data_IF_002171032753
#
_entry.id   IF_002171032753
#
_cell.length_a   1.000
_cell.length_b   1.000
_cell.length_c   1.000
_cell.angle_alpha   90.00
_cell.angle_beta   90.00
_cell.angle_gamma   90.00
#
_symmetry.space_group_name_H-M   'P 1'
#
loop_
_entity.id
_entity.type
_entity.pdbx_description
1 polymer ?
#
# COMPACT_ATOMS: atom_id res chain seq x y z
N UNK A 1 8.39 12.49 0.73
CA UNK A 1 8.34 11.18 0.11
C UNK A 1 8.85 10.54 1.15
N UNK A 2 9.42 10.72 2.02
CA UNK A 2 9.95 9.95 3.68
C UNK A 2 9.22 9.15 4.43
N UNK A 3 7.79 10.05 4.93
CA UNK A 3 7.09 10.21 5.89
C UNK A 3 5.83 9.03 5.39
N UNK A 4 5.27 8.93 4.04
CA UNK A 4 4.92 8.41 3.23
C UNK A 4 5.14 7.19 2.90
N UNK A 5 6.66 6.64 2.52
CA UNK A 5 7.00 5.86 2.36
C UNK A 5 7.38 5.30 4.03
N UNK A 6 7.47 5.71 4.81
CA UNK A 6 7.61 5.28 6.55
C UNK A 6 6.32 4.18 6.77
N UNK A 7 5.46 5.29 6.48
CA UNK A 7 3.63 4.96 7.16
C UNK A 7 3.24 3.80 5.80
N UNK A 8 3.15 3.98 4.92
CA UNK A 8 3.35 3.22 3.49
C UNK A 8 3.80 1.64 3.95
N UNK A 9 4.98 1.57 4.71
CA UNK A 9 5.75 0.46 4.79
C UNK A 9 4.89 -0.10 5.73
N UNK A 10 4.38 0.26 7.41
CA UNK A 10 4.28 -0.06 8.18
C UNK A 10 2.74 -0.64 8.05
N UNK A 11 2.03 -0.20 7.27
CA UNK A 11 0.33 -0.54 6.58
C UNK A 11 0.42 -1.87 5.82
N UNK A 12 1.50 -1.59 4.65
CA UNK A 12 1.44 -3.27 4.28
C UNK A 12 2.34 -4.52 4.86
N UNK A 13 3.13 -3.89 5.78
CA UNK A 13 3.32 -5.37 6.97
C UNK A 13 2.65 -5.97 7.58
N UNK A 14 1.35 -4.97 7.81
CA UNK A 14 -0.04 -5.52 8.71
C UNK A 14 -0.98 -6.07 7.36
N UNK A 15 -0.52 -6.09 6.08
CA UNK A 15 -1.37 -6.46 5.18
C UNK A 15 -0.20 -7.61 4.49
N UNK A 16 0.99 -8.07 4.67
CA UNK A 16 1.56 -8.90 4.50
C UNK A 16 1.21 -9.97 5.84
N UNK A 17 1.37 -9.76 7.12
CA UNK A 17 0.79 -10.59 7.72
C UNK A 17 -0.75 -11.27 7.88
N UNK A 18 -1.79 -10.37 7.57
CA UNK A 18 -2.61 -10.59 7.39
C UNK A 18 -2.65 -11.94 6.08
N UNK A 19 -2.38 -11.71 4.78
CA UNK A 19 -1.94 -12.48 4.10
C UNK A 19 -1.34 -14.00 4.14
N UNK A 20 -0.27 -13.61 5.16
CA UNK A 20 0.51 -15.14 5.82
C UNK A 20 -0.82 -15.56 6.93
N UNK A 21 -1.32 -15.36 7.62
CA UNK A 21 -2.23 -16.00 8.64
C UNK A 21 -3.40 -16.66 7.83
N UNK A 22 -3.70 -16.02 6.53
CA UNK A 22 -4.82 -16.52 5.47
C UNK A 22 -4.13 -17.95 5.05
N UNK A 23 -2.72 -18.15 5.07
CA UNK A 23 -2.18 -19.56 4.18
C UNK A 23 -2.78 -19.92 2.75
N UNK A 24 -3.80 -18.37 2.03
CA UNK A 24 -4.43 -18.71 1.04
C UNK A 24 -5.20 -19.77 0.73
N UNK A 25 -5.81 -20.51 1.96
CA UNK A 25 -6.72 -21.16 2.17
C UNK A 25 -7.92 -20.47 2.60
N UNK A 26 -8.20 -18.87 2.84
CA UNK A 26 -9.24 -18.06 3.19
C UNK A 26 -9.46 -18.04 4.49
N UNK A 27 -8.15 -18.36 5.58
CA UNK A 27 -8.78 -18.72 6.93
C UNK A 27 -9.15 -17.44 7.59
N UNK A 28 -8.67 -16.34 6.72
CA UNK A 28 -8.74 -14.53 7.49
C UNK A 28 -10.18 -14.31 6.99
N UNK A 29 -11.34 -14.01 8.04
CA UNK A 29 -12.43 -13.21 7.60
C UNK A 29 -12.65 -12.07 6.95
N UNK A 30 -12.99 -12.45 5.44
CA UNK A 30 -12.69 -11.12 4.82
C UNK A 30 -14.20 -10.12 4.87
N UNK A 31 -13.87 -8.99 5.46
CA UNK A 31 -15.22 -8.21 5.73
C UNK A 31 -15.19 -6.66 4.96
N UNK A 32 -16.16 -6.33 4.60
CA UNK A 32 -16.56 -5.28 3.79
C UNK A 32 -15.41 -4.38 4.40
N UNK A 33 -15.25 -3.82 5.08
CA UNK A 33 -14.33 -2.94 6.49
C UNK A 33 -12.98 -3.08 5.96
N UNK A 34 -12.28 -4.56 5.88
CA UNK A 34 -11.14 -4.98 5.67
C UNK A 34 -10.49 -5.09 4.13
N UNK A 35 -11.45 -5.54 3.05
CA UNK A 35 -11.59 -5.05 1.71
C UNK A 35 -11.25 -4.02 1.54
N UNK A 36 -12.12 -2.76 2.01
CA UNK A 36 -11.86 -1.37 1.67
C UNK A 36 -10.61 -0.75 2.61
N UNK A 37 -9.99 -1.16 3.53
CA UNK A 37 -8.78 -0.89 3.86
C UNK A 37 -7.55 -1.37 3.48
N UNK A 38 -7.77 -2.42 2.64
CA UNK A 38 -6.60 -3.40 1.76
C UNK A 38 -6.70 -2.07 0.57
N UNK A 39 -8.10 -1.86 -0.32
CA UNK A 39 -8.45 -1.12 -1.38
C UNK A 39 -7.67 0.51 -0.98
N UNK A 40 -7.79 0.88 0.17
CA UNK A 40 -7.40 2.36 0.90
C UNK A 40 -5.44 2.22 0.53
N UNK A 41 -4.86 0.99 1.02
CA UNK A 41 -3.78 1.18 1.58
C UNK A 41 -3.19 0.84 -0.12
N UNK A 42 -3.20 0.03 -1.15
CA UNK A 42 -3.01 -0.05 -2.18
C UNK A 42 -2.82 0.83 -3.16
N UNK A 43 -3.99 1.37 -3.30
CA UNK A 43 -4.27 2.51 -4.25
C UNK A 43 -3.13 3.68 -3.34
N UNK A 44 -2.71 3.50 -2.39
CA UNK A 44 -2.03 4.77 -1.58
C UNK A 44 -0.84 4.52 -2.02
N UNK A 45 -0.48 3.47 -2.04
CA UNK A 45 1.07 2.85 -2.31
C UNK A 45 0.96 3.28 -3.93
N UNK A 46 0.53 2.68 -4.38
CA UNK A 46 0.15 3.08 -6.08
C UNK A 46 0.58 4.77 -6.33
N UNK A 47 -0.30 5.48 -6.12
CA UNK A 47 -0.43 6.72 -6.05
C UNK A 47 1.12 7.53 -5.09
N UNK A 48 1.78 6.78 -4.55
CA UNK A 48 2.75 7.27 -3.75
C UNK A 48 3.82 7.18 -4.81
N UNK A 49 3.62 6.15 -5.75
CA UNK A 49 5.32 5.68 -6.92
C UNK A 49 4.72 6.50 -8.15
N UNK A 50 3.42 6.68 -8.18
CA UNK A 50 3.63 7.91 -9.23
C UNK A 50 3.88 8.79 -8.84
N UNK A 51 3.50 9.60 -8.06
CA UNK A 51 4.22 10.94 -7.11
C UNK A 51 5.59 10.96 -7.42
N UNK A 52 5.95 9.44 -7.17
CA UNK A 52 7.89 9.94 -7.17
C UNK A 52 7.87 10.15 -8.58
N UNK A 53 7.74 9.65 -9.82
CA UNK A 53 7.94 9.39 -10.92
C UNK A 53 7.61 10.83 -11.43
N UNK A 54 6.34 10.84 -11.29
CA UNK A 54 6.21 12.86 -11.64
C UNK A 54 7.36 13.95 -11.09
N UNK A 55 7.69 13.91 -9.68
CA UNK A 55 8.43 14.87 -9.25
C UNK A 55 9.71 14.61 -9.96
N UNK A 56 10.42 13.19 -10.25
CA UNK A 56 11.49 13.12 -10.96
C UNK A 56 11.50 13.98 -12.41
N UNK A 57 10.09 13.15 -13.00
CA UNK A 57 9.99 13.95 -14.36
C UNK A 57 10.11 15.73 -14.28
N UNK A 58 9.76 16.26 -13.56
CA UNK A 58 10.11 17.41 -12.83
C UNK A 58 11.34 17.97 -12.84
N UNK A 59 11.74 17.28 -12.21
CA UNK A 59 13.61 17.51 -11.98
C UNK A 59 14.31 17.40 -13.14
N UNK A 60 14.13 16.54 -14.05
CA UNK A 60 14.64 16.25 -15.36
C UNK A 60 14.40 17.39 -16.25
N UNK A 61 13.66 17.83 -16.62
CA UNK A 61 12.79 19.08 -17.34
C UNK A 61 13.17 20.44 -17.08
N UNK A 62 14.06 20.82 -15.95
CA UNK A 62 15.12 21.89 -15.90
C UNK A 62 16.09 21.47 -16.21
#
# INVERSE_FOLDING_TARGET
>A
MKEAEYYAKQAHLVQTKLIEADEGEGKTKMTLVMVHAQDHLMTSILAKELVTELIDLYRTRQ
#
